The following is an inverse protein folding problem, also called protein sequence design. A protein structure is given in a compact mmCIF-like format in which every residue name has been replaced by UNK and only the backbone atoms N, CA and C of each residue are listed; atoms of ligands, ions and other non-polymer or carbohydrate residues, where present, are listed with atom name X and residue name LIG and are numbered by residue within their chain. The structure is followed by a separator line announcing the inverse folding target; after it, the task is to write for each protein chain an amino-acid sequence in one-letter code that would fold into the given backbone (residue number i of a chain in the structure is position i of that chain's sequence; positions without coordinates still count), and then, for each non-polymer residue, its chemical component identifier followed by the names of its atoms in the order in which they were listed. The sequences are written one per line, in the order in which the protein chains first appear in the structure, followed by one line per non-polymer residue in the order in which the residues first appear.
data_IF_507941939235
#
_entry.id   IF_507941939235
#
_cell.length_a   1.000
_cell.length_b   1.000
_cell.length_c   1.000
_cell.angle_alpha   90.00
_cell.angle_beta   90.00
_cell.angle_gamma   90.00
#
_symmetry.space_group_name_H-M   'P 1'
#
loop_
_entity.id
_entity.type
_entity.pdbx_description
1 polymer ?
#
# COMPACT_ATOMS: atom_id res chain seq x y z
N UNK A 1 -2.29 -14.98 -30.18
CA UNK A 1 -1.14 -15.94 -28.72
C UNK A 1 -1.01 -14.56 -27.80
N UNK A 2 -2.25 -13.88 -27.49
CA UNK A 2 -2.02 -12.74 -26.04
C UNK A 2 -2.98 -13.37 -24.67
N UNK A 3 -3.65 -14.11 -25.20
CA UNK A 3 -4.64 -15.31 -24.28
C UNK A 3 -4.14 -15.70 -22.67
N UNK A 4 -2.94 -15.98 -23.57
CA UNK A 4 -2.19 -17.60 -22.63
C UNK A 4 -1.57 -17.16 -21.34
N UNK A 5 -0.96 -15.40 -21.66
CA UNK A 5 -0.05 -14.94 -20.92
C UNK A 5 -1.10 -14.37 -19.82
N UNK A 6 -2.25 -13.71 -19.87
CA UNK A 6 -3.36 -13.07 -18.71
C UNK A 6 -4.17 -14.46 -17.90
N UNK A 7 -4.47 -15.39 -18.61
CA UNK A 7 -4.82 -16.68 -17.73
C UNK A 7 -3.39 -17.35 -16.92
N UNK A 8 -2.50 -17.15 -17.08
CA UNK A 8 -1.01 -17.32 -16.69
C UNK A 8 -1.06 -16.81 -15.08
N UNK A 9 -1.39 -15.09 -15.17
CA UNK A 9 -1.26 -14.29 -13.58
C UNK A 9 -2.53 -14.36 -13.09
N UNK A 10 -3.82 -14.72 -13.45
CA UNK A 10 -5.20 -14.59 -12.87
C UNK A 10 -4.90 -16.06 -11.99
N UNK A 11 -4.48 -17.08 -12.46
CA UNK A 11 -4.00 -18.38 -11.77
C UNK A 11 -3.04 -18.43 -10.77
N UNK A 12 -1.91 -17.43 -10.75
CA UNK A 12 -1.06 -17.36 -10.09
C UNK A 12 -1.63 -16.25 -8.79
N UNK A 13 -2.24 -15.28 -8.82
CA UNK A 13 -3.01 -14.50 -7.82
C UNK A 13 -3.78 -15.54 -7.25
N UNK A 14 -4.36 -16.26 -7.64
CA UNK A 14 -5.81 -17.41 -7.08
C UNK A 14 -5.21 -18.45 -5.79
N UNK A 15 -3.81 -18.68 -6.68
CA UNK A 15 -2.52 -19.70 -5.88
C UNK A 15 -2.56 -19.38 -4.88
N UNK A 16 -1.77 -17.22 -4.80
CA UNK A 16 -1.52 -16.87 -3.71
C UNK A 16 -2.49 -16.79 -2.76
N UNK A 17 -3.35 -16.35 -3.17
CA UNK A 17 -4.61 -16.17 -2.27
C UNK A 17 -5.18 -17.38 -1.66
N UNK A 18 -4.99 -18.43 -2.18
CA UNK A 18 -5.70 -19.53 -1.57
C UNK A 18 -4.60 -20.14 -0.88
N UNK A 19 -3.00 -19.92 -1.21
CA UNK A 19 -1.88 -19.94 -0.04
C UNK A 19 -1.95 -19.50 1.61
N UNK A 20 -2.34 -18.19 1.14
CA UNK A 20 -2.61 -16.83 2.10
C UNK A 20 -3.37 -17.37 2.86
N UNK A 21 -5.06 -17.43 2.18
CA UNK A 21 -6.03 -18.09 3.22
C UNK A 21 -5.51 -20.03 4.03
N UNK A 22 -4.99 -20.51 3.60
CA UNK A 22 -4.16 -22.00 3.87
C UNK A 22 -3.93 -21.54 4.97
N UNK A 23 -2.41 -20.59 5.04
CA UNK A 23 -1.85 -19.41 5.66
C UNK A 23 -2.20 -19.20 7.06
N UNK A 24 -3.66 -18.63 7.38
CA UNK A 24 -3.98 -18.18 8.08
C UNK A 24 -5.40 -19.22 8.58
N UNK A 25 -5.39 -20.27 8.13
CA UNK A 25 -6.35 -21.40 8.28
C UNK A 25 -5.79 -21.81 9.67
N UNK A 26 -4.72 -22.09 9.99
CA UNK A 26 -3.46 -22.58 10.76
C UNK A 26 -3.14 -21.33 11.89
N UNK A 27 -3.79 -21.65 12.97
CA UNK A 27 -3.36 -21.44 14.00
C UNK A 27 -1.41 -22.10 14.66
N UNK A 28 -0.42 -21.36 13.80
CA UNK A 28 0.85 -21.97 14.04
C UNK A 28 0.97 -21.23 15.21
N UNK A 29 1.21 -21.75 16.83
CA UNK A 29 1.43 -21.27 17.76
C UNK A 29 2.63 -21.47 17.63
N UNK A 30 3.95 -20.58 17.04
CA UNK A 30 5.12 -20.79 17.21
C UNK A 30 5.80 -20.52 17.72
N UNK A 31 6.41 -21.13 19.40
CA UNK A 31 6.99 -20.45 20.90
C UNK A 31 7.95 -19.88 20.54
N UNK A 32 8.20 -19.45 19.28
CA UNK A 32 9.36 -18.12 19.60
C UNK A 32 8.78 -16.73 19.85
N UNK A 33 7.41 -16.56 20.17
CA UNK A 33 7.08 -15.37 20.35
C UNK A 33 6.45 -15.41 22.01
N UNK A 34 6.86 -16.17 22.61
CA UNK A 34 6.93 -16.26 24.34
C UNK A 34 8.00 -15.32 24.85
N UNK A 35 9.06 -15.06 24.19
CA UNK A 35 10.22 -14.14 25.01
C UNK A 35 9.52 -12.72 24.98
N UNK A 36 10.06 -12.20 25.91
CA UNK A 36 9.43 -10.65 26.22
C UNK A 36 10.08 -10.00 25.08
N UNK A 37 11.45 -10.21 24.50
CA UNK A 37 12.17 -9.62 23.70
C UNK A 37 11.85 -9.50 22.55
N UNK A 38 11.25 -10.98 22.33
CA UNK A 38 11.05 -11.38 20.93
C UNK A 38 9.27 -10.03 20.12
N UNK A 39 8.30 -10.12 21.24
CA UNK A 39 7.18 -9.31 21.35
C UNK A 39 7.78 -8.07 21.01
N UNK A 40 8.46 -7.60 21.59
CA UNK A 40 9.24 -6.06 21.32
C UNK A 40 9.94 -6.11 20.16
N UNK A 41 10.63 -7.08 19.24
CA UNK A 41 11.04 -6.64 18.06
C UNK A 41 9.90 -7.03 17.17
N UNK A 42 8.91 -8.04 17.44
CA UNK A 42 8.07 -7.78 16.20
C UNK A 42 6.83 -6.69 16.43
N UNK A 43 6.32 -6.15 17.43
CA UNK A 43 5.59 -4.60 17.70
C UNK A 43 6.69 -3.38 17.20
N UNK A 44 8.20 -3.56 17.29
CA UNK A 44 9.22 -2.59 16.16
C UNK A 44 8.63 -2.50 14.33
N UNK A 45 9.10 -3.67 14.21
CA UNK A 45 8.46 -3.97 12.65
C UNK A 45 7.45 -3.40 12.06
N UNK A 46 6.23 -3.80 13.22
CA UNK A 46 4.78 -3.46 12.87
C UNK A 46 4.57 -1.89 12.86
N UNK A 47 5.36 -1.36 13.89
CA UNK A 47 5.38 0.22 13.77
C UNK A 47 5.96 1.38 12.98
N UNK A 48 7.36 0.58 12.19
CA UNK A 48 7.45 0.85 11.21
C UNK A 48 6.66 1.25 9.54
N UNK A 49 6.09 0.01 9.59
CA UNK A 49 5.14 -0.12 8.51
C UNK A 49 3.74 0.99 8.74
N UNK A 50 3.50 1.03 10.01
CA UNK A 50 2.68 1.85 10.64
C UNK A 50 2.93 3.53 10.01
N UNK A 51 4.41 3.35 10.14
CA UNK A 51 4.64 5.05 10.07
C UNK A 51 4.98 5.11 8.75
N UNK A 52 5.33 4.51 7.85
CA UNK A 52 5.14 4.67 6.04
C UNK A 52 4.32 4.41 5.51
N UNK A 53 3.32 3.68 5.62
CA UNK A 53 2.11 4.10 5.56
C UNK A 53 1.10 5.38 5.76
N UNK A 54 1.48 5.65 7.09
CA UNK A 54 0.65 7.11 7.44
C UNK A 54 1.60 8.08 6.40
N UNK A 55 2.75 8.12 6.47
CA UNK A 55 3.25 8.99 5.31
C UNK A 55 3.44 9.01 3.82
N UNK A 56 2.86 7.96 3.52
CA UNK A 56 2.61 7.82 2.16
C UNK A 56 1.21 7.75 2.11
N UNK A 57 0.19 7.79 2.96
CA UNK A 57 -1.01 8.50 3.08
C UNK A 57 -1.64 9.79 3.02
N UNK A 58 -0.57 10.63 3.53
CA UNK A 58 0.04 12.04 4.11
C UNK A 58 -0.01 12.53 2.75
N UNK A 59 1.04 11.95 1.87
CA UNK A 59 1.39 12.39 0.60
C UNK A 59 0.33 11.95 -0.60
N UNK A 60 -0.45 10.89 -0.41
CA UNK A 60 -1.88 11.04 -1.22
C UNK A 60 -2.69 12.17 -1.02
N UNK A 61 -3.42 12.45 0.11
CA UNK A 61 -4.09 13.16 0.78
C UNK A 61 -3.85 14.60 0.09
N UNK A 62 -2.46 14.92 0.42
CA UNK A 62 -2.06 16.37 -0.17
C UNK A 62 -2.24 16.36 -1.62
N UNK A 63 -1.65 15.53 -2.61
CA UNK A 63 -2.15 15.61 -3.79
C UNK A 63 -3.59 15.82 -4.48
N UNK A 64 -4.60 14.70 -3.73
CA UNK A 64 -5.63 14.52 -4.09
C UNK A 64 -6.36 16.04 -3.43
N UNK A 65 -5.99 16.61 -1.96
CA UNK A 65 -7.09 17.98 -1.79
C UNK A 65 -6.27 18.68 -3.08
N UNK A 66 -4.95 19.17 -3.12
CA UNK A 66 -4.62 20.44 -4.72
C UNK A 66 -5.11 19.92 -5.40
N UNK A 67 -5.62 18.67 -5.98
CA UNK A 67 -6.23 18.77 -7.51
C UNK A 67 -7.83 18.78 -7.30
N UNK A 68 -8.35 18.39 -6.04
CA UNK A 68 -9.93 18.58 -5.63
C UNK A 68 -9.97 20.29 -5.88
N UNK A 69 -9.06 21.42 -5.15
CA UNK A 69 -9.02 22.53 -5.10
C UNK A 69 -8.97 23.39 -6.31
N UNK A 70 -8.36 22.75 -7.41
CA UNK A 70 -7.37 23.35 -8.64
C UNK A 70 -8.52 22.86 -9.64
N UNK A 71 -10.03 21.77 -9.36
CA UNK A 71 -10.76 21.30 -10.50
C UNK A 71 -10.30 20.71 -11.65
N UNK A 72 -8.98 19.70 -10.98
CA UNK A 72 -8.40 19.34 -12.05
C UNK A 72 -8.84 17.95 -13.08
N UNK A 73 -9.41 18.16 -13.45
CA UNK A 73 -10.58 16.57 -14.50
C UNK A 73 -9.58 15.82 -15.25
N UNK A 74 -8.52 16.20 -15.17
CA UNK A 74 -7.48 15.50 -15.91
C UNK A 74 -6.03 14.93 -15.06
N UNK A 75 -5.46 14.05 -15.33
CA UNK A 75 -4.14 13.60 -14.83
C UNK A 75 -2.73 14.67 -14.99
N UNK A 76 -2.89 15.04 -16.17
CA UNK A 76 -2.17 15.77 -16.49
C UNK A 76 -2.21 17.54 -15.65
N UNK A 77 -3.47 17.97 -16.11
CA UNK A 77 -4.04 19.04 -15.38
C UNK A 77 -3.71 19.35 -14.21
N UNK A 78 -3.66 18.06 -12.99
CA UNK A 78 -3.78 17.38 -11.38
C UNK A 78 -1.93 17.65 -11.34
N UNK A 79 -1.10 17.26 -12.21
CA UNK A 79 0.23 17.57 -12.04
C UNK A 79 0.73 18.66 -12.15
N UNK A 80 0.18 19.64 -12.84
CA UNK A 80 0.95 20.37 -13.25
C UNK A 80 0.61 21.74 -11.92
N UNK A 81 -0.86 21.65 -11.69
CA UNK A 81 -1.38 22.26 -10.80
C UNK A 81 -0.58 22.02 -8.94
N UNK A 82 -0.18 20.36 -8.81
CA UNK A 82 0.73 19.86 -8.18
C UNK A 82 1.95 20.77 -7.90
N UNK A 83 2.48 20.73 -9.51
CA UNK A 83 4.03 21.40 -9.39
C UNK A 83 4.05 22.87 -9.42
N UNK A 84 2.89 23.83 -9.91
CA UNK A 84 3.32 25.34 -9.14
C UNK A 84 2.18 25.73 -8.33
N UNK A 85 1.53 24.95 -7.65
CA UNK A 85 0.44 25.06 -6.30
C UNK A 85 1.30 25.93 -5.36
N UNK A 86 2.31 25.62 -5.00
CA UNK A 86 3.14 26.75 -3.97
C UNK A 86 3.68 27.62 -4.67
N UNK A 87 3.99 27.74 -5.53
CA UNK A 87 4.78 29.12 -6.48
C UNK A 87 3.73 30.00 -6.93
N UNK A 88 2.55 29.68 -7.72
CA UNK A 88 1.70 30.39 -8.41
C UNK A 88 0.15 30.04 -8.06
N UNK A 89 -0.29 29.07 -7.37
CA UNK A 89 -1.51 28.18 -6.82
C UNK A 89 -2.14 27.72 -8.03
N UNK A 90 -3.71 27.55 -8.60
CA UNK A 90 -4.08 27.17 -9.57
C UNK A 90 -4.38 28.45 -10.16
#
# INVERSE_FOLDING_TARGET
MKMSALVRSEHAFESDVAELEAALALPSFSPALLDEDAEAAVEADWGIVAAVAALLGLAIAVVAYICSVCEARSFDACRDAVVNYFGGGC
#
